data_IF_634249760938
#
_entry.id   IF_634249760938
#
_cell.length_a   1.000
_cell.length_b   1.000
_cell.length_c   1.000
_cell.angle_alpha   90.00
_cell.angle_beta   90.00
_cell.angle_gamma   90.00
#
_symmetry.space_group_name_H-M   'P 1'
#
loop_
_entity.id
_entity.type
_entity.pdbx_description
1 polymer ?
#
# COMPACT_ATOMS: atom_id res chain seq x y z
N UNK A 1 15.42 -1.66 -2.40
CA UNK A 1 14.17 -1.47 -3.84
C UNK A 1 13.38 -1.50 -3.08
N UNK A 2 12.16 -1.13 -3.25
CA UNK A 2 10.94 -1.62 -2.83
C UNK A 2 10.10 -1.94 -4.54
N UNK A 3 9.27 -3.53 -4.47
CA UNK A 3 8.68 -4.00 -5.19
C UNK A 3 7.20 -4.10 -5.07
N UNK A 4 6.37 -3.52 -5.76
CA UNK A 4 4.59 -4.05 -5.42
C UNK A 4 4.74 -5.06 -6.55
N UNK A 5 4.16 -6.20 -5.96
CA UNK A 5 3.66 -7.18 -6.60
C UNK A 5 2.03 -7.45 -6.43
N UNK A 6 1.37 -8.63 -7.23
CA UNK A 6 0.24 -8.42 -7.05
C UNK A 6 -0.11 -10.28 -6.84
N UNK A 7 -1.26 -10.60 -6.66
CA UNK A 7 -2.11 -11.90 -6.55
C UNK A 7 -3.45 -11.82 -6.41
N UNK A 8 -4.24 -13.07 -6.86
CA UNK A 8 -5.33 -13.23 -6.44
C UNK A 8 -5.91 -13.48 -5.15
N UNK A 9 -6.73 -13.29 -4.20
CA UNK A 9 -7.07 -14.15 -2.91
C UNK A 9 -8.14 -15.12 -3.67
N UNK A 10 -8.39 -16.14 -2.68
CA UNK A 10 -9.10 -17.19 -3.46
C UNK A 10 -10.92 -16.44 -3.53
N UNK A 11 -11.31 -15.63 -3.29
CA UNK A 11 -12.16 -14.37 -4.12
C UNK A 11 -11.97 -14.03 -5.25
N UNK A 12 -10.85 -14.32 -5.84
CA UNK A 12 -10.70 -13.45 -7.20
C UNK A 12 -10.05 -12.08 -6.54
N UNK A 13 -9.89 -11.58 -5.74
CA UNK A 13 -9.52 -9.99 -5.58
C UNK A 13 -8.44 -9.79 -5.76
N UNK A 14 -7.98 -9.04 -6.23
CA UNK A 14 -6.41 -8.33 -6.23
C UNK A 14 -5.95 -7.93 -5.09
N UNK A 15 -4.67 -8.29 -4.44
CA UNK A 15 -4.17 -8.16 -3.26
C UNK A 15 -2.69 -7.33 -4.10
N UNK A 16 -2.51 -6.02 -3.73
CA UNK A 16 -1.19 -5.60 -3.62
C UNK A 16 -0.22 -5.92 -2.71
N UNK A 17 0.39 -6.37 -2.91
CA UNK A 17 1.97 -7.31 -1.84
C UNK A 17 3.51 -6.45 -2.21
N UNK A 18 3.57 -5.71 -1.14
CA UNK A 18 5.06 -4.54 -1.10
C UNK A 18 6.49 -5.45 -0.42
N UNK A 19 7.07 -5.49 -1.40
CA UNK A 19 8.66 -6.28 -0.80
C UNK A 19 9.39 -4.94 -0.72
N UNK A 20 10.61 -5.38 0.14
CA UNK A 20 12.06 -4.74 0.18
C UNK A 20 12.96 -5.94 -0.23
N UNK A 21 13.51 -6.16 -1.18
CA UNK A 21 14.55 -7.29 -1.60
C UNK A 21 13.10 -8.52 -1.78
N UNK A 22 14.30 -9.07 -0.97
CA UNK A 22 12.96 -10.20 -0.63
C UNK A 22 12.12 -10.72 0.74
N UNK A 23 12.00 -9.19 1.39
CA UNK A 23 11.29 -9.25 2.77
C UNK A 23 10.12 -8.78 2.05
N UNK A 24 8.99 -9.25 2.42
CA UNK A 24 7.31 -9.38 2.19
C UNK A 24 7.46 -8.19 3.38
N UNK A 25 6.57 -6.91 3.12
CA UNK A 25 6.44 -5.72 4.35
C UNK A 25 5.26 -5.97 4.75
N UNK A 26 3.93 -5.72 3.58
CA UNK A 26 2.56 -5.67 4.02
C UNK A 26 1.75 -6.55 2.74
N UNK A 27 0.55 -7.13 2.61
CA UNK A 27 0.11 -7.19 1.57
C UNK A 27 -1.51 -6.69 2.13
N UNK A 28 -2.41 -5.97 1.36
CA UNK A 28 -3.56 -5.27 1.27
C UNK A 28 -4.41 -5.88 0.19
N UNK A 29 -6.21 -5.82 -0.03
CA UNK A 29 -6.69 -4.89 -0.81
C UNK A 29 -6.66 -3.13 -0.84
N UNK A 30 -6.33 -2.25 -0.06
CA UNK A 30 -6.79 -1.67 0.26
C UNK A 30 -5.21 -0.63 -0.35
N UNK A 31 -5.15 -0.03 -1.09
CA UNK A 31 -4.49 1.00 -2.57
C UNK A 31 -3.71 1.99 -1.38
N UNK A 32 -4.61 2.61 -0.56
CA UNK A 32 -3.89 3.71 0.68
C UNK A 32 -2.92 3.13 1.19
N UNK A 33 -3.19 2.02 1.73
CA UNK A 33 -2.65 1.53 2.61
C UNK A 33 -1.25 0.72 1.91
N UNK A 34 -0.91 0.49 0.91
CA UNK A 34 0.37 0.55 0.45
C UNK A 34 1.30 2.18 0.53
N UNK A 35 0.41 3.03 -0.06
CA UNK A 35 0.87 3.91 -0.42
C UNK A 35 1.52 4.62 0.83
N UNK A 36 0.21 4.95 2.13
CA UNK A 36 1.00 5.03 3.18
C UNK A 36 1.85 4.47 3.85
N UNK A 37 2.51 3.15 3.13
CA UNK A 37 4.00 2.49 3.74
C UNK A 37 4.76 3.22 3.29
N UNK A 38 4.88 2.96 1.71
CA UNK A 38 5.86 3.72 0.92
C UNK A 38 5.87 5.08 1.74
N UNK A 39 4.82 6.18 2.01
CA UNK A 39 5.37 7.23 2.76
C UNK A 39 5.49 7.35 3.84
N UNK A 40 5.44 6.38 4.56
CA UNK A 40 5.82 5.97 5.72
C UNK A 40 7.20 5.53 6.17
N UNK A 41 8.01 4.85 4.80
CA UNK A 41 9.42 4.79 5.13
C UNK A 41 10.37 5.82 4.12
N UNK A 42 9.49 7.09 3.73
CA UNK A 42 9.98 8.15 3.11
C UNK A 42 11.36 7.54 1.98
N UNK A 43 10.22 6.84 0.87
CA UNK A 43 10.91 5.86 -0.63
C UNK A 43 10.45 6.30 -1.44
N UNK A 44 10.97 6.86 -2.28
CA UNK A 44 10.65 7.77 -3.93
C UNK A 44 11.04 6.16 -5.44
N UNK A 45 11.47 5.52 -5.14
CA UNK A 45 11.26 4.28 -6.26
C UNK A 45 10.57 3.02 -5.82
N UNK A 46 9.65 2.82 -6.85
CA UNK A 46 8.75 1.51 -7.33
C UNK A 46 8.97 1.19 -8.34
N UNK A 47 9.44 -0.08 -8.21
CA UNK A 47 8.85 -1.41 -9.33
C UNK A 47 8.09 -1.59 -9.16
N UNK A 48 6.96 -1.77 -10.05
CA UNK A 48 5.42 -2.35 -10.44
C UNK A 48 5.84 -3.74 -11.15
N UNK A 49 6.02 -4.82 -10.57
CA UNK A 49 5.96 -6.48 -11.32
C UNK A 49 4.62 -6.85 -11.07
N UNK A 50 4.21 -7.40 -12.52
CA UNK A 50 2.95 -8.35 -12.71
C UNK A 50 3.42 -9.23 -13.72
N UNK A 51 2.18 -10.21 -13.69
CA UNK A 51 2.15 -11.13 -14.72
C UNK A 51 2.99 -10.43 -16.16
N UNK A 52 2.32 -9.25 -16.47
CA UNK A 52 2.67 -9.26 -18.14
C UNK A 52 3.87 -8.04 -18.47
N UNK A 53 4.59 -7.63 -17.21
CA UNK A 53 5.47 -6.96 -17.46
C UNK A 53 6.06 -6.46 -16.06
N UNK A 54 7.28 -5.17 -16.13
CA UNK A 54 7.83 -4.81 -14.66
C UNK A 54 8.12 -3.34 -15.18
N UNK A 55 7.78 -2.37 -14.05
CA UNK A 55 8.27 -0.78 -14.69
C UNK A 55 8.39 -0.26 -13.31
N UNK A 56 9.65 0.47 -13.34
CA UNK A 56 10.10 1.52 -12.12
C UNK A 56 9.13 2.94 -12.46
N UNK A 57 8.62 2.90 -11.57
CA UNK A 57 8.08 4.23 -11.85
C UNK A 57 8.41 5.15 -9.82
N UNK A 58 7.93 6.71 -10.30
CA UNK A 58 8.72 7.13 -8.96
C UNK A 58 7.44 7.34 -8.24
N UNK A 59 7.64 7.74 -6.41
CA UNK A 59 6.49 7.75 -5.83
C UNK A 59 6.49 9.20 -5.55
N UNK A 60 5.83 9.90 -5.19
CA UNK A 60 4.21 9.97 -5.68
C UNK A 60 3.87 9.52 -7.12
N UNK A 61 2.95 8.97 -7.86
CA UNK A 61 3.09 8.33 -8.95
C UNK A 61 2.80 9.67 -9.76
N UNK A 62 3.31 9.71 -11.08
CA UNK A 62 3.60 11.39 -11.80
C UNK A 62 2.05 10.37 -12.96
N UNK A 63 1.03 11.47 -13.57
CA UNK A 63 0.29 11.31 -14.73
C UNK A 63 0.94 10.46 -15.95
N UNK A 64 2.33 10.81 -16.08
CA UNK A 64 3.01 9.98 -17.13
C UNK A 64 3.14 8.60 -17.07
N UNK A 65 3.30 8.49 -16.07
CA UNK A 65 3.59 6.94 -15.57
C UNK A 65 2.12 6.01 -15.69
N UNK A 66 1.38 6.64 -15.49
CA UNK A 66 -0.27 5.84 -15.74
C UNK A 66 -0.55 5.26 -17.09
N UNK A 67 -0.06 5.87 -17.93
CA UNK A 67 -0.15 4.98 -19.46
C UNK A 67 0.76 3.80 -19.59
N UNK A 68 1.80 4.17 -18.99
CA UNK A 68 2.86 2.36 -19.32
C UNK A 68 2.47 1.64 -18.28
N UNK A 69 1.99 2.27 -16.55
CA UNK A 69 1.25 1.26 -16.03
C UNK A 69 0.30 0.45 -16.13
N UNK A 70 -0.65 1.36 -17.40
CA UNK A 70 -1.74 0.44 -18.14
C UNK A 70 -1.41 -0.86 -19.08
N UNK A 71 -0.32 -0.49 -19.93
CA UNK A 71 0.22 -1.82 -20.46
C UNK A 71 0.55 -3.32 -19.52
N UNK A 72 1.20 -2.95 -18.26
CA UNK A 72 0.93 -3.89 -17.62
C UNK A 72 0.04 -4.74 -16.37
N UNK A 73 -0.74 -3.78 -16.76
CA UNK A 73 -2.28 -4.47 -15.92
C UNK A 73 -3.15 -5.70 -16.35
N UNK A 74 -3.02 -6.61 -15.66
CA UNK A 74 -4.07 -8.04 -15.69
C UNK A 74 -5.08 -7.85 -16.24
N UNK A 75 -5.61 -6.71 -15.76
CA UNK A 75 -7.43 -6.49 -15.79
C UNK A 75 -7.63 -5.04 -15.44
N UNK A 76 -8.79 -5.01 -15.20
CA UNK A 76 -9.84 -3.36 -15.12
C UNK A 76 -9.71 -3.37 -13.18
N UNK A 77 -9.58 -4.33 -12.28
CA UNK A 77 -9.73 -4.53 -11.37
C UNK A 77 -8.39 -3.98 -10.78
N UNK A 78 -7.41 -4.54 -11.22
CA UNK A 78 -5.93 -4.63 -11.15
C UNK A 78 -5.82 -2.61 -11.33
N UNK A 79 -6.27 -2.18 -12.70
CA UNK A 79 -6.46 -1.03 -13.06
C UNK A 79 -7.12 -0.01 -11.94
N UNK A 80 -8.38 -0.66 -11.34
CA UNK A 80 -8.97 0.20 -9.97
C UNK A 80 -7.55 0.24 -8.95
N UNK A 81 -7.04 -0.85 -9.01
CA UNK A 81 -6.34 -0.78 -7.40
C UNK A 81 -5.45 0.29 -7.68
N UNK A 82 -4.54 0.23 -9.22
CA UNK A 82 -3.21 1.01 -9.42
C UNK A 82 -3.70 2.52 -9.25
N UNK A 83 -5.00 3.00 -10.12
CA UNK A 83 -5.37 4.16 -10.04
C UNK A 83 -5.91 4.61 -8.81
N UNK A 84 -5.93 3.90 -7.53
CA UNK A 84 -6.29 4.24 -6.34
C UNK A 84 -5.05 4.73 -5.64
N UNK A 85 -4.03 3.45 -5.92
CA UNK A 85 -2.75 3.96 -5.32
C UNK A 85 -1.89 5.00 -6.04
N UNK A 86 -2.07 5.38 -7.66
CA UNK A 86 -1.67 6.63 -7.99
C UNK A 86 -2.20 7.90 -7.22
N UNK A 87 -3.71 7.80 -6.91
CA UNK A 87 -4.34 8.70 -5.96
C UNK A 87 -3.62 9.12 -4.80
N UNK A 88 -3.59 7.88 -3.70
CA UNK A 88 -3.57 8.26 -2.65
C UNK A 88 -1.78 8.44 -2.24
N UNK A 89 -0.88 8.05 -3.43
CA UNK A 89 0.82 8.18 -3.47
C UNK A 89 0.73 9.89 -3.29
N UNK A 90 -0.27 10.75 -3.65
CA UNK A 90 -0.41 12.30 -3.44
C UNK A 90 -0.26 12.85 -2.25
N UNK A 91 -0.96 11.58 -1.44
CA UNK A 91 -1.30 12.42 -0.28
C UNK A 91 -0.27 12.43 1.27
N UNK A 92 -0.28 13.45 1.49
CA UNK A 92 0.30 13.92 3.47
C UNK A 92 -0.46 13.01 4.50
N UNK A 93 -0.01 11.42 5.13
CA UNK A 93 -0.67 10.83 5.48
C UNK A 93 -0.35 11.45 6.81
N UNK A 94 0.54 12.20 7.47
CA UNK A 94 1.07 12.85 8.63
C UNK A 94 0.57 13.99 8.92
N UNK A 95 -0.34 14.36 7.69
CA UNK A 95 -1.24 15.26 8.02
C UNK A 95 -2.24 15.45 6.86
N UNK A 96 -3.19 14.53 6.88
CA UNK A 96 -4.18 14.03 6.59
C UNK A 96 -5.15 15.03 6.71
N UNK A 97 -6.01 15.51 5.47
CA UNK A 97 -6.84 16.76 5.32
C UNK A 97 -7.94 16.25 6.18
N UNK A 98 -8.65 16.92 7.29
CA UNK A 98 -9.50 16.81 8.04
C UNK A 98 -10.70 16.46 7.90
N UNK A 99 -11.07 15.87 6.63
CA UNK A 99 -12.49 15.32 6.06
C UNK A 99 -12.47 14.22 5.48
N UNK A 100 -10.75 13.81 5.95
CA UNK A 100 -10.63 12.02 5.24
C UNK A 100 -10.71 11.43 6.36
N UNK A 101 -11.87 10.99 6.82
CA UNK A 101 -11.49 10.20 8.12
C UNK A 101 -10.55 8.84 8.23
N UNK A 102 -10.13 8.42 6.77
CA UNK A 102 -9.95 7.01 6.82
C UNK A 102 -8.48 7.12 6.81
N UNK A 103 -7.46 7.99 6.43
CA UNK A 103 -6.52 8.63 6.13
C UNK A 103 -5.57 7.80 6.82
N UNK A 104 -5.97 8.15 8.45
CA UNK A 104 -5.78 7.76 9.62
C UNK A 104 -5.43 5.88 9.68
N UNK A 105 -6.40 5.74 9.66
CA UNK A 105 -6.53 4.19 9.59
C UNK A 105 -5.50 3.73 8.99
N UNK A 106 -5.31 4.05 7.66
CA UNK A 106 -4.63 3.68 6.77
C UNK A 106 -3.13 3.74 6.99
N UNK A 107 -2.61 4.89 7.07
CA UNK A 107 -1.38 5.01 7.30
C UNK A 107 -0.85 4.62 9.08
N UNK A 108 -1.78 3.88 9.70
CA UNK A 108 -1.56 3.57 11.47
C UNK A 108 -1.32 2.30 10.67
N UNK A 109 -2.26 1.43 10.04
CA UNK A 109 -1.87 -0.14 8.96
C UNK A 109 -0.54 0.08 8.86
N UNK A 110 -0.14 0.75 7.96
CA UNK A 110 1.41 0.33 7.42
C UNK A 110 2.02 0.39 8.42
N UNK A 111 2.12 1.59 9.42
CA UNK A 111 3.02 1.40 10.48
C UNK A 111 3.02 0.18 11.47
N UNK A 112 2.13 0.11 11.58
CA UNK A 112 1.76 -1.55 12.29
C UNK A 112 2.82 -2.71 11.70
N UNK A 113 2.41 -3.07 9.95
CA UNK A 113 3.15 -4.19 9.57
C UNK A 113 4.21 -3.56 9.20
N UNK A 114 4.81 -2.41 9.49
CA UNK A 114 6.05 -2.17 8.25
C UNK A 114 7.19 -2.43 9.91
N UNK A 115 8.46 -2.79 9.20
CA UNK A 115 9.36 -3.26 10.73
C UNK A 115 10.32 -1.84 10.96
N UNK A 116 9.95 -1.77 12.27
CA UNK A 116 10.52 -0.32 13.06
C UNK A 116 11.64 0.18 12.28
N UNK A 117 12.48 -0.56 12.10
CA UNK A 117 14.29 0.06 11.60
C UNK A 117 13.36 0.74 9.79
N UNK A 118 12.50 0.40 9.33
CA UNK A 118 12.29 1.20 8.28
C UNK A 118 11.68 2.06 8.14
N UNK A 119 11.24 2.64 9.37
CA UNK A 119 9.70 4.11 9.02
C UNK A 119 10.81 4.72 9.34
N UNK A 120 10.20 5.99 8.90
CA UNK A 120 11.07 7.09 9.08
C UNK A 120 10.48 8.40 9.07
N UNK A 121 8.71 8.09 8.57
CA UNK A 121 7.79 9.06 9.21
C UNK A 121 6.75 8.01 9.77
N UNK A 122 6.36 8.88 11.43
CA UNK A 122 5.07 7.94 12.11
C UNK A 122 4.08 9.20 12.11
N UNK A 123 3.21 8.59 12.48
CA UNK A 123 1.83 9.07 13.20
C UNK A 123 2.17 10.69 14.67
N UNK A 124 1.68 11.43 14.24
CA UNK A 124 1.91 12.19 15.61
C UNK A 124 1.77 11.57 16.37
N UNK A 125 0.29 10.88 17.04
CA UNK A 125 0.00 10.43 18.17
C UNK A 125 0.44 9.20 18.65
N UNK A 126 0.01 8.22 19.56
CA UNK A 126 -0.02 7.00 19.97
C UNK A 126 -1.74 6.50 19.25
N UNK A 127 -1.20 5.65 18.95
CA UNK A 127 -2.27 4.48 18.32
C UNK A 127 -3.47 4.65 19.77
N UNK A 128 -4.64 4.35 19.39
CA UNK A 128 -6.05 3.87 20.00
C UNK A 128 -5.78 2.76 20.81
N UNK A 129 -5.78 2.94 22.18
CA UNK A 129 -5.75 1.41 22.89
C UNK A 129 -6.18 0.13 22.40
N UNK A 130 -7.46 0.48 21.42
CA UNK A 130 -8.07 -0.75 20.87
C UNK A 130 -7.77 -0.86 19.87
N UNK A 131 -6.52 -0.26 19.17
CA UNK A 131 -6.16 -0.18 17.78
C UNK A 131 -5.69 -1.44 17.62
N UNK A 132 -4.98 -2.20 17.80
CA UNK A 132 -4.22 -3.57 17.65
C UNK A 132 -5.23 -4.88 17.34
N UNK A 133 -6.62 -4.88 18.69
CA UNK A 133 -7.67 -5.45 18.39
C UNK A 133 -8.72 -5.21 16.81
N UNK A 134 -8.61 -3.93 16.71
CA UNK A 134 -9.52 -3.45 15.52
C UNK A 134 -8.95 -3.64 14.32
N UNK A 135 -7.84 -3.28 14.27
CA UNK A 135 -7.15 -4.38 13.64
C UNK A 135 -6.97 -6.08 12.73
N UNK A 136 -6.87 -6.50 13.85
CA UNK A 136 -7.03 -8.07 14.04
C UNK A 136 -8.51 -8.41 13.36
N UNK A 137 -9.35 -7.48 13.92
CA UNK A 137 -10.98 -7.94 13.44
C UNK A 137 -10.90 -7.77 11.73
N UNK A 138 -10.57 -6.20 11.47
CA UNK A 138 -10.49 -6.01 9.86
C UNK A 138 -9.40 -6.58 9.22
N UNK A 139 -8.29 -7.34 9.54
CA UNK A 139 -7.71 -8.25 8.92
C UNK A 139 -8.41 -9.97 8.77
N UNK A 140 -9.62 -9.93 9.13
CA UNK A 140 -10.32 -11.05 9.15
C UNK A 140 -10.76 -10.91 7.82
N UNK A 141 -10.86 -9.70 7.02
CA UNK A 141 -11.16 -9.05 5.79
C UNK A 141 -10.02 -9.29 4.87
N UNK A 142 -8.84 -9.00 5.42
CA UNK A 142 -7.84 -8.91 5.13
C UNK A 142 -6.51 -10.52 5.24
N UNK A 143 -7.00 -11.24 4.17
CA UNK A 143 -6.31 -12.16 4.76
C UNK A 143 -5.17 -12.50 5.03
N UNK A 144 -4.72 -13.17 5.96
CA UNK A 144 -3.01 -12.97 5.91
C UNK A 144 -2.98 -15.03 5.91
N UNK A 145 -1.99 -15.03 5.33
CA UNK A 145 -1.98 -16.22 5.01
C UNK A 145 -1.09 -17.28 5.60
N UNK A 146 -0.84 -16.78 7.03
CA UNK A 146 0.43 -17.77 8.09
C UNK A 146 -0.75 -17.53 9.28
N UNK A 147 -1.43 -18.38 9.99
CA UNK A 147 -1.33 -18.59 11.24
C UNK A 147 -1.25 -19.86 11.10
#
# INVERSE_FOLDING_TARGET
MLTLTFYKNTQGVHIGDLYRGERRLLATTHPATIAAAIFAMDEYDLTVKTALGSLGISFPVETGDLDPLGDIMEDEEMGEFMSGFATFSSFDFANPSPIDPYAEIHFRTALHHLPKELVKVSASEPAPKSFKKDLRERNKYIYFPWE
#
